data_IF_884508606006
#
_entry.id   IF_884508606006
#
_cell.length_a   1.000
_cell.length_b   1.000
_cell.length_c   1.000
_cell.angle_alpha   90.00
_cell.angle_beta   90.00
_cell.angle_gamma   90.00
#
_symmetry.space_group_name_H-M   'P 1'
#
loop_
_entity.id
_entity.type
_entity.pdbx_description
1 polymer ?
#
# COMPACT_ATOMS: atom_id res chain seq x y z
N UNK A 1 12.74 5.42 -31.39
CA UNK A 1 11.99 4.28 -30.60
C UNK A 1 11.45 4.55 -28.88
N UNK A 2 9.98 4.75 -28.59
CA UNK A 2 9.42 4.80 -27.28
C UNK A 2 10.20 3.75 -26.47
N UNK A 3 10.72 3.72 -25.52
CA UNK A 3 11.29 2.52 -25.12
C UNK A 3 9.94 2.80 -23.62
N UNK A 4 8.83 1.92 -23.96
CA UNK A 4 7.49 1.73 -22.52
C UNK A 4 8.56 0.94 -22.23
N UNK A 5 8.56 1.78 -20.84
CA UNK A 5 8.81 0.64 -19.54
C UNK A 5 7.92 0.65 -19.16
N UNK A 6 7.72 -0.72 -18.50
CA UNK A 6 6.27 -0.94 -17.81
C UNK A 6 6.87 -1.19 -16.16
N UNK A 7 5.31 -0.50 -15.51
CA UNK A 7 5.86 -0.69 -14.19
C UNK A 7 5.30 -1.95 -13.44
N UNK A 8 5.78 -2.48 -12.59
CA UNK A 8 5.84 -3.73 -12.15
C UNK A 8 4.94 -3.29 -10.48
N UNK A 9 3.83 -3.36 -10.17
CA UNK A 9 3.50 -3.60 -9.24
C UNK A 9 3.03 -4.81 -8.67
N UNK A 10 3.26 -4.70 -7.42
CA UNK A 10 2.87 -6.14 -6.30
C UNK A 10 2.01 -5.41 -4.97
N UNK A 11 1.50 -6.08 -4.38
CA UNK A 11 0.71 -5.74 -3.21
C UNK A 11 0.29 -6.91 -2.37
N UNK A 12 1.15 -6.81 -1.16
CA UNK A 12 0.53 -8.11 -0.20
C UNK A 12 0.17 -7.50 1.03
N UNK A 13 -1.14 -8.57 1.26
CA UNK A 13 -1.40 -8.68 2.81
C UNK A 13 -0.50 -9.55 4.05
N UNK A 14 0.09 -8.63 5.02
CA UNK A 14 0.85 -9.25 5.83
C UNK A 14 -0.12 -9.29 7.01
N UNK A 15 -1.09 -9.40 7.05
CA UNK A 15 -1.48 -9.86 8.67
C UNK A 15 -0.46 -9.77 9.98
N UNK A 16 0.14 -8.75 9.80
CA UNK A 16 1.39 -8.31 10.96
C UNK A 16 2.51 -8.35 9.97
N UNK A 17 3.32 -7.49 9.96
CA UNK A 17 5.01 -7.45 8.77
C UNK A 17 5.53 -7.51 10.15
N UNK A 18 5.93 -8.49 11.10
CA UNK A 18 7.27 -8.89 11.28
C UNK A 18 8.79 -8.86 10.54
N UNK A 19 10.29 -8.54 11.74
CA UNK A 19 11.18 -8.41 10.50
C UNK A 19 11.22 -9.59 9.73
N UNK A 20 10.81 -10.58 10.07
CA UNK A 20 10.51 -12.42 9.28
C UNK A 20 10.26 -11.97 7.76
N UNK A 21 8.64 -11.65 7.70
CA UNK A 21 7.65 -11.02 6.99
C UNK A 21 8.96 -10.16 5.66
N UNK A 22 9.33 -8.96 6.52
CA UNK A 22 9.89 -7.88 5.88
C UNK A 22 11.09 -8.46 4.95
N UNK A 23 11.79 -9.48 6.08
CA UNK A 23 13.54 -10.03 5.06
C UNK A 23 12.81 -10.66 3.61
N UNK A 24 11.59 -11.38 3.49
CA UNK A 24 11.01 -11.76 2.48
C UNK A 24 10.05 -10.94 1.65
N UNK A 25 9.77 -9.87 1.87
CA UNK A 25 9.00 -8.68 1.26
C UNK A 25 9.83 -8.46 0.27
N UNK A 26 11.32 -7.98 0.99
CA UNK A 26 12.44 -6.97 0.49
C UNK A 26 12.79 -8.36 -0.62
N UNK A 27 13.10 -9.38 -0.44
CA UNK A 27 13.56 -10.21 -1.65
C UNK A 27 12.74 -10.84 -2.80
N UNK A 28 11.36 -10.61 -2.16
CA UNK A 28 10.58 -10.72 -3.50
C UNK A 28 10.44 -9.67 -4.22
N UNK A 29 10.61 -8.76 -3.77
CA UNK A 29 10.89 -7.64 -4.04
C UNK A 29 11.73 -7.19 -5.32
N UNK A 30 13.37 -7.95 -4.92
CA UNK A 30 14.09 -7.84 -5.68
C UNK A 30 13.74 -9.32 -6.81
N UNK A 31 13.39 -9.83 -6.54
CA UNK A 31 13.19 -11.17 -7.77
C UNK A 31 12.14 -11.16 -8.49
N UNK A 32 10.70 -10.71 -7.72
CA UNK A 32 10.27 -10.21 -9.01
C UNK A 32 10.10 -8.78 -9.84
N UNK A 33 11.48 -8.24 -9.44
CA UNK A 33 11.85 -7.29 -9.97
C UNK A 33 11.06 -6.21 -10.23
N UNK A 34 10.15 -5.92 -8.42
CA UNK A 34 8.95 -4.94 -8.58
C UNK A 34 9.63 -3.37 -8.58
N UNK A 35 9.18 -2.97 -9.13
CA UNK A 35 9.06 -1.20 -8.88
C UNK A 35 8.47 -0.88 -7.90
N UNK A 36 7.69 -1.28 -7.41
CA UNK A 36 6.76 -0.60 -6.62
C UNK A 36 5.84 -1.91 -5.97
N UNK A 37 5.64 -1.92 -4.22
CA UNK A 37 5.52 -2.89 -3.53
C UNK A 37 4.73 -2.20 -2.73
N UNK A 38 3.40 -2.86 -2.31
CA UNK A 38 2.54 -2.62 -1.16
C UNK A 38 1.99 -3.55 -0.62
N UNK A 39 2.28 -3.50 1.03
CA UNK A 39 2.15 -4.09 2.64
C UNK A 39 1.16 -3.76 3.04
N UNK A 40 0.05 -4.01 3.04
CA UNK A 40 -1.02 -3.82 3.60
C UNK A 40 -1.01 -4.92 4.93
N UNK A 41 -1.66 -4.03 6.23
CA UNK A 41 -2.02 -5.11 7.60
C UNK A 41 -0.70 -5.21 7.81
N UNK A 42 -0.07 -3.91 7.93
CA UNK A 42 1.51 -3.70 9.02
C UNK A 42 1.14 -3.92 9.95
N UNK A 43 0.11 -3.70 10.80
CA UNK A 43 -0.27 -3.74 12.17
C UNK A 43 0.68 -2.78 12.81
N UNK A 44 1.80 -1.60 11.92
CA UNK A 44 3.29 -0.97 12.18
C UNK A 44 4.11 -2.14 13.41
N UNK A 45 4.04 -3.20 13.14
CA UNK A 45 5.32 -3.86 13.70
C UNK A 45 6.22 -3.20 13.09
N UNK A 46 7.69 -2.98 13.68
CA UNK A 46 8.84 -3.25 13.86
C UNK A 46 9.34 -1.17 12.79
N UNK A 47 7.88 -0.83 12.70
CA UNK A 47 7.49 0.72 12.17
C UNK A 47 8.69 1.35 11.76
N UNK A 48 9.94 1.64 12.83
CA UNK A 48 10.88 2.67 12.77
C UNK A 48 11.66 1.97 11.76
N UNK A 49 12.21 0.66 11.97
CA UNK A 49 13.36 -0.06 11.29
C UNK A 49 12.77 -0.05 9.69
N UNK A 50 11.34 -0.57 9.64
CA UNK A 50 11.01 -0.11 8.03
C UNK A 50 11.21 1.25 7.51
N UNK A 51 11.03 2.22 8.18
CA UNK A 51 10.82 4.21 7.63
C UNK A 51 12.58 3.81 7.62
N UNK A 52 13.50 3.12 8.07
CA UNK A 52 15.03 3.56 7.64
C UNK A 52 15.32 2.55 6.69
N UNK A 53 14.54 2.24 5.95
CA UNK A 53 14.90 1.38 4.88
C UNK A 53 14.94 2.54 3.28
N UNK A 54 16.33 1.95 2.45
CA UNK A 54 16.71 2.87 1.29
C UNK A 54 14.87 2.82 0.60
N UNK A 55 14.61 1.73 0.41
CA UNK A 55 13.47 1.52 -0.60
C UNK A 55 11.83 2.45 0.29
N UNK A 56 12.17 2.19 0.70
CA UNK A 56 10.58 3.09 2.29
C UNK A 56 10.35 4.39 1.44
N UNK A 57 9.29 4.53 0.62
CA UNK A 57 8.71 5.57 0.08
C UNK A 57 7.82 6.39 1.39
N UNK A 58 6.64 5.87 1.43
CA UNK A 58 5.86 6.28 2.64
C UNK A 58 4.92 5.46 3.42
N UNK A 59 4.05 5.59 4.11
CA UNK A 59 2.91 4.62 5.08
C UNK A 59 1.87 5.63 5.33
N UNK A 60 0.55 4.51 5.73
CA UNK A 60 -0.18 5.37 6.19
C UNK A 60 0.06 5.89 7.72
N UNK A 61 -0.87 6.70 8.36
CA UNK A 61 -0.47 6.95 9.56
C UNK A 61 -1.32 6.33 10.69
N UNK A 62 -0.51 5.58 11.77
CA UNK A 62 -1.04 5.08 12.79
C UNK A 62 -2.27 5.06 13.23
N UNK A 63 -3.69 4.46 13.41
CA UNK A 63 -4.74 4.50 13.73
C UNK A 63 -4.64 4.63 15.63
N UNK A 64 -5.08 5.58 16.15
CA UNK A 64 -5.29 5.84 17.38
C UNK A 64 -6.72 5.90 18.30
N UNK A 65 -6.87 6.12 19.79
CA UNK A 65 -6.00 5.26 20.04
C UNK A 65 -5.21 3.76 19.92
N UNK A 66 -4.12 3.26 20.07
CA UNK A 66 -3.51 1.62 20.20
C UNK A 66 -4.60 0.67 21.17
N UNK A 67 -4.71 -0.23 20.46
CA UNK A 67 -5.49 -1.28 21.52
C UNK A 67 -4.51 -1.76 22.58
N UNK A 68 -5.46 -1.94 23.54
CA UNK A 68 -4.87 -2.48 24.99
C UNK A 68 -4.74 -3.78 24.82
N UNK A 69 -5.15 -4.66 24.09
CA UNK A 69 -5.10 -5.88 23.73
C UNK A 69 -5.24 -6.36 22.49
N UNK A 70 -4.33 -7.26 21.93
CA UNK A 70 -4.55 -7.56 20.56
C UNK A 70 -3.45 -7.24 19.87
N UNK A 71 -3.71 -7.11 18.42
CA UNK A 71 -2.55 -6.63 17.55
C UNK A 71 -3.48 -5.23 17.11
N UNK A 72 -2.56 -4.15 16.20
CA UNK A 72 -2.91 -3.20 16.04
C UNK A 72 -3.53 -2.94 14.73
N UNK A 73 -5.06 -2.62 14.34
CA UNK A 73 -5.56 -2.67 12.95
C UNK A 73 -4.75 -1.57 11.98
N UNK A 74 -5.04 -2.16 10.72
CA UNK A 74 -4.67 -1.70 9.66
C UNK A 74 -2.66 -1.63 9.28
N UNK A 75 -2.65 0.09 8.31
CA UNK A 75 -1.08 -0.36 8.13
C UNK A 75 -0.75 -0.63 6.07
N UNK A 76 -0.47 0.21 5.79
CA UNK A 76 0.25 -0.22 4.31
C UNK A 76 1.35 0.48 4.48
N UNK A 77 2.21 0.16 4.20
CA UNK A 77 3.68 0.27 3.59
C UNK A 77 3.88 0.16 2.07
N UNK A 78 4.16 1.79 1.10
CA UNK A 78 4.93 1.55 0.24
C UNK A 78 6.66 1.56 -0.05
N UNK A 79 7.14 0.66 -0.52
CA UNK A 79 8.10 0.57 -1.14
C UNK A 79 8.26 0.40 -2.69
N UNK A 80 9.37 1.76 -2.78
CA UNK A 80 9.60 1.98 -4.45
C UNK A 80 10.95 1.19 -4.83
N UNK A 81 11.28 1.22 -6.02
CA UNK A 81 13.14 1.28 -6.44
C UNK A 81 13.59 2.84 -6.83
N UNK A 82 14.34 2.88 -6.50
CA UNK A 82 15.50 4.33 -6.82
C UNK A 82 14.94 4.78 -8.16
N UNK A 83 14.81 4.42 -9.35
CA UNK A 83 14.48 4.29 -10.29
C UNK A 83 13.08 5.59 -10.53
N UNK A 84 11.89 4.86 -9.87
CA UNK A 84 10.76 5.28 -9.60
C UNK A 84 10.75 6.38 -8.68
N UNK A 85 11.18 6.22 -7.67
CA UNK A 85 11.16 7.14 -6.81
C UNK A 85 11.35 8.74 -7.19
N UNK A 86 12.29 8.64 -8.31
CA UNK A 86 12.59 10.01 -8.92
C UNK A 86 11.83 10.40 -9.91
N UNK A 87 10.79 9.77 -10.30
CA UNK A 87 9.60 9.66 -11.04
C UNK A 87 8.40 10.02 -10.24
N UNK A 88 8.14 9.67 -9.01
CA UNK A 88 6.71 10.03 -9.03
C UNK A 88 6.76 11.84 -8.36
N UNK A 89 6.06 12.29 -8.76
CA UNK A 89 5.59 14.10 -8.49
C UNK A 89 4.84 13.83 -7.02
N UNK A 90 4.36 13.37 -6.77
CA UNK A 90 3.51 13.39 -5.43
C UNK A 90 3.11 11.61 -4.91
N UNK A 91 3.25 11.73 -3.58
CA UNK A 91 2.28 10.66 -2.28
C UNK A 91 1.09 11.24 -1.91
N UNK A 92 0.41 10.84 -1.66
CA UNK A 92 -0.74 11.62 -0.60
C UNK A 92 -0.94 10.10 0.19
N UNK A 93 -1.07 10.04 1.67
CA UNK A 93 -1.67 9.41 2.53
C UNK A 93 -2.66 9.67 3.42
N UNK A 94 -3.64 8.50 3.45
CA UNK A 94 -5.04 8.65 4.40
C UNK A 94 -4.69 7.52 5.34
N UNK A 95 -6.05 7.44 6.28
CA UNK A 95 -5.78 6.02 7.11
C UNK A 95 -6.01 4.50 6.37
N UNK A 96 -6.64 4.46 5.18
CA UNK A 96 -6.82 3.50 4.69
C UNK A 96 -6.26 3.57 3.20
N UNK A 97 -5.80 4.51 2.42
CA UNK A 97 -5.06 4.51 0.92
C UNK A 97 -3.94 5.43 0.88
N UNK A 98 -3.06 5.13 -0.07
CA UNK A 98 -1.73 5.50 -0.60
C UNK A 98 -1.95 5.72 -1.89
N UNK A 99 -1.44 6.73 -2.33
CA UNK A 99 -1.97 7.38 -3.61
C UNK A 99 -0.68 7.89 -4.02
N UNK A 100 -0.15 7.53 -4.83
CA UNK A 100 0.80 8.01 -5.77
C UNK A 100 0.86 8.26 -7.13
N UNK A 101 1.41 9.70 -7.55
CA UNK A 101 1.45 9.95 -9.26
C UNK A 101 2.91 9.99 -9.80
N UNK A 102 2.86 9.08 -10.60
CA UNK A 102 4.02 8.67 -11.31
C UNK A 102 3.79 9.05 -13.17
N UNK A 103 4.59 9.96 -13.56
CA UNK A 103 4.68 10.74 -14.60
C UNK A 103 2.66 10.70 -15.39
N UNK A 104 1.98 11.51 -14.79
CA UNK A 104 0.67 11.83 -14.75
C UNK A 104 -0.10 10.94 -14.01
N UNK A 105 0.51 9.35 -14.13
CA UNK A 105 -0.60 8.49 -13.67
C UNK A 105 -0.93 7.97 -12.07
N UNK A 106 -1.95 7.98 -11.91
CA UNK A 106 -2.17 8.06 -10.19
C UNK A 106 -2.52 6.75 -10.29
N UNK A 107 -1.51 5.95 -9.12
CA UNK A 107 -1.32 4.55 -8.59
C UNK A 107 -2.21 4.57 -6.87
N UNK A 108 -3.33 3.89 -6.91
CA UNK A 108 -4.21 4.03 -5.29
C UNK A 108 -4.37 2.38 -4.87
N UNK A 109 -3.18 2.44 -3.84
CA UNK A 109 -3.38 1.03 -3.03
C UNK A 109 -4.48 1.54 -2.06
N UNK A 110 -5.26 0.60 -1.89
CA UNK A 110 -6.11 0.33 -0.47
C UNK A 110 -5.72 -0.84 0.77
N UNK A 111 -6.04 -0.75 1.60
CA UNK A 111 -6.83 -1.53 2.48
C UNK A 111 -8.03 -1.18 3.72
N UNK A 112 -9.19 -1.42 3.00
CA UNK A 112 -10.41 -1.59 3.89
C UNK A 112 -10.70 -2.80 5.07
N UNK A 113 -10.90 -2.00 6.08
CA UNK A 113 -10.89 -3.00 7.19
C UNK A 113 -12.62 -3.74 6.56
N UNK A 114 -12.67 -4.98 7.10
CA UNK A 114 -13.89 -5.71 6.82
C UNK A 114 -14.79 -5.40 7.60
N UNK A 115 -15.16 -4.33 8.50
CA UNK A 115 -16.31 -3.79 9.12
C UNK A 115 -16.42 -2.23 8.27
N UNK A 116 -15.79 -2.12 7.11
CA UNK A 116 -16.57 -1.14 6.33
C UNK A 116 -17.55 -1.38 6.19
N UNK A 117 -18.37 -0.52 5.79
CA UNK A 117 -19.81 -0.50 5.29
C UNK A 117 -19.05 -0.49 3.72
N UNK A 118 -20.01 -0.98 2.51
CA UNK A 118 -19.45 -0.65 0.97
C UNK A 118 -19.56 0.46 0.61
N UNK A 119 -21.08 1.25 1.42
CA UNK A 119 -21.33 2.79 0.92
C UNK A 119 -20.45 3.25 1.17
N UNK A 120 -19.35 3.44 2.16
CA UNK A 120 -17.87 4.27 2.51
C UNK A 120 -16.80 4.16 1.74
N UNK A 121 -16.75 2.82 0.71
CA UNK A 121 -15.60 2.74 0.29
C UNK A 121 -15.47 4.09 -1.00
N UNK A 122 -16.21 4.83 -1.13
CA UNK A 122 -16.69 5.72 -2.56
C UNK A 122 -15.78 6.97 -1.61
N UNK A 123 -16.34 6.90 -0.84
CA UNK A 123 -15.40 8.30 0.41
C UNK A 123 -13.76 8.55 0.38
N UNK A 124 -13.60 7.24 0.29
CA UNK A 124 -12.20 7.16 -0.05
C UNK A 124 -11.19 7.10 -1.17
N UNK A 125 -12.22 6.89 -2.53
CA UNK A 125 -11.46 7.25 -3.32
C UNK A 125 -11.39 8.52 -3.93
N UNK A 126 -10.34 8.69 -4.48
CA UNK A 126 -10.50 10.23 -5.08
C UNK A 126 -11.06 10.18 -6.42
N UNK A 127 -11.74 11.84 -6.28
CA UNK A 127 -12.13 12.00 -8.07
C UNK A 127 -11.69 12.61 -8.83
N UNK A 128 -10.12 12.23 -8.87
CA UNK A 128 -9.23 11.74 -10.18
C UNK A 128 -9.24 10.59 -10.60
N UNK A 129 -9.31 10.66 -12.37
CA UNK A 129 -8.92 9.90 -12.97
C UNK A 129 -7.74 9.20 -12.29
N UNK A 130 -7.99 7.18 -11.89
CA UNK A 130 -6.94 6.71 -11.46
C UNK A 130 -6.56 5.72 -12.45
N UNK A 131 -5.44 5.69 -12.73
CA UNK A 131 -4.93 4.74 -13.52
C UNK A 131 -4.56 3.04 -13.53
N UNK A 132 -4.61 2.69 -12.07
CA UNK A 132 -4.80 1.54 -10.92
C UNK A 132 -5.32 1.84 -9.62
N UNK A 133 -6.53 1.11 -9.56
CA UNK A 133 -6.48 0.70 -7.84
C UNK A 133 -6.18 -0.38 -7.57
N UNK A 134 -5.50 -0.75 -6.16
CA UNK A 134 -5.29 -2.27 -5.90
C UNK A 134 -5.04 -2.56 -4.54
N UNK A 135 -5.40 -3.55 -4.28
CA UNK A 135 -5.55 -3.64 -2.58
C UNK A 135 -6.56 -4.56 -2.15
N UNK A 136 -6.78 -4.59 -0.66
CA UNK A 136 -8.13 -5.42 0.02
C UNK A 136 -9.18 -4.29 0.25
N UNK A 137 -10.36 -4.99 -0.41
CA UNK A 137 -11.51 -3.56 -0.13
C UNK A 137 -12.51 -4.49 0.98
N UNK A 138 -12.06 -5.75 1.37
CA UNK A 138 -12.64 -6.89 2.05
C UNK A 138 -14.44 -6.65 1.72
N UNK A 139 -14.67 -6.64 0.75
CA UNK A 139 -16.13 -6.47 0.51
C UNK A 139 -16.28 -7.43 -0.40
N UNK A 140 -17.88 -8.05 -0.40
CA UNK A 140 -18.39 -8.92 -1.44
C UNK A 140 -18.72 -8.08 -2.39
N UNK A 141 -18.58 -8.06 -3.27
CA UNK A 141 -19.54 -7.70 -4.27
C UNK A 141 -20.25 -8.31 -5.27
N UNK A 142 -20.36 -9.22 -5.06
CA UNK A 142 -21.32 -10.12 -5.88
C UNK A 142 -22.56 -10.18 -5.56
N UNK A 143 -23.90 -10.85 -5.92
CA UNK A 143 -25.54 -10.79 -5.36
C UNK A 143 -25.01 -12.10 -4.58
N UNK A 144 -25.75 -11.60 -3.63
CA UNK A 144 -26.30 -12.54 -2.49
C UNK A 144 -27.94 -12.99 -3.34
N UNK A 145 -28.04 -13.94 -3.82
CA UNK A 145 -29.04 -14.47 -3.94
C UNK A 145 -29.67 -15.05 -2.94
#
# INVERSE_FOLDING_TARGET
>A
MSYFRNIRIGYWNCQGLSDRKWVKALAAVQEAKLDIQFLAETWFLDHETHVSHPDYLVSTPRILPRPAIGHEQAGIVCLVSQDIRKQISSACVTRYTISIKINGHFIMAVYFPPSMKPEKIAEHIQDSDLSVLIGDINTFFGVRY
#
